data_IF_380188003205
#
_entry.id   IF_380188003205
#
_cell.length_a   1.000
_cell.length_b   1.000
_cell.length_c   1.000
_cell.angle_alpha   90.00
_cell.angle_beta   90.00
_cell.angle_gamma   90.00
#
_symmetry.space_group_name_H-M   'P 1'
#
loop_
_entity.id
_entity.type
_entity.pdbx_description
1 polymer ?
#
# COMPACT_ATOMS: atom_id res chain seq x y z
N UNK A 1 -12.32 -4.19 -13.05
CA UNK A 1 -11.36 -3.35 -12.98
C UNK A 1 -10.19 -3.72 -12.50
N UNK A 2 -8.76 -4.16 -13.48
CA UNK A 2 -7.25 -4.66 -13.36
C UNK A 2 -6.36 -3.18 -12.52
N UNK A 3 -5.47 -3.34 -11.32
CA UNK A 3 -4.63 -2.48 -10.93
C UNK A 3 -3.73 -3.39 -11.21
N UNK A 4 -2.41 -2.97 -11.73
CA UNK A 4 -0.73 -3.24 -11.52
C UNK A 4 -0.32 -2.30 -10.74
N UNK A 5 0.73 -3.05 -10.06
CA UNK A 5 1.59 -2.73 -9.13
C UNK A 5 2.61 -2.73 -8.66
N UNK A 6 3.89 -1.89 -9.60
CA UNK A 6 4.97 -1.82 -9.83
C UNK A 6 5.53 -1.65 -8.33
N UNK A 7 6.30 -2.12 -7.70
CA UNK A 7 7.05 -2.35 -6.22
C UNK A 7 8.21 -1.78 -6.47
N UNK A 8 9.05 -0.80 -6.09
CA UNK A 8 10.02 -0.77 -6.06
C UNK A 8 10.98 -0.40 -4.88
N UNK A 9 11.81 -1.29 -3.91
CA UNK A 9 11.92 -0.98 -2.70
C UNK A 9 14.05 -0.50 -2.59
N UNK A 10 14.40 -1.37 -2.39
CA UNK A 10 16.01 -1.11 -2.45
C UNK A 10 16.23 -0.74 -3.92
N UNK A 11 17.22 0.08 -3.98
CA UNK A 11 17.78 -0.20 -5.27
C UNK A 11 18.86 -1.41 -5.95
N UNK A 12 19.17 -2.31 -4.72
CA UNK A 12 19.94 -3.35 -4.66
C UNK A 12 18.76 -4.51 -5.19
N UNK A 13 17.67 -4.27 -5.04
CA UNK A 13 16.62 -5.26 -5.45
C UNK A 13 15.80 -5.20 -6.38
N UNK A 14 15.34 -6.06 -7.57
CA UNK A 14 14.51 -5.91 -8.29
C UNK A 14 12.99 -5.88 -8.16
N UNK A 15 12.65 -4.63 -8.90
CA UNK A 15 11.06 -4.52 -8.92
C UNK A 15 10.54 -5.61 -9.10
N UNK A 16 8.92 -5.69 -8.82
CA UNK A 16 8.34 -6.51 -8.79
C UNK A 16 6.92 -6.41 -9.35
N UNK A 17 5.97 -6.50 -9.35
CA UNK A 17 4.75 -6.16 -10.44
C UNK A 17 3.85 -7.42 -9.45
N UNK A 18 2.88 -6.84 -8.87
CA UNK A 18 1.30 -7.50 -8.62
C UNK A 18 0.45 -7.32 -9.15
N UNK A 19 -0.56 -7.80 -9.10
CA UNK A 19 -1.77 -7.57 -10.21
C UNK A 19 -3.16 -8.03 -9.51
N UNK A 20 -3.92 -6.76 -9.40
CA UNK A 20 -5.34 -6.99 -8.62
C UNK A 20 -6.62 -7.31 -9.68
N UNK A 21 -7.03 -7.98 -9.60
CA UNK A 21 -8.58 -7.93 -10.16
C UNK A 21 -10.01 -7.53 -9.52
N UNK A 22 -10.30 -6.57 -9.69
CA UNK A 22 -11.52 -6.40 -9.17
C UNK A 22 -12.74 -6.60 -10.03
N UNK A 23 -13.65 -7.35 -9.59
CA UNK A 23 -14.91 -7.26 -10.34
C UNK A 23 -16.22 -6.70 -8.97
N UNK A 24 -17.15 -5.92 -9.60
CA UNK A 24 -18.07 -5.38 -8.42
C UNK A 24 -18.91 -6.70 -7.73
N UNK A 25 -18.74 -8.08 -8.60
CA UNK A 25 -19.23 -9.21 -7.57
C UNK A 25 -18.32 -9.53 -6.27
N UNK A 26 -16.81 -9.10 -6.54
CA UNK A 26 -16.10 -9.17 -5.46
C UNK A 26 -16.19 -8.81 -3.98
N UNK A 27 -17.27 -7.71 -4.14
CA UNK A 27 -16.81 -5.92 -3.67
C UNK A 27 -17.58 -6.52 -1.59
N UNK A 28 -17.76 -7.92 -1.79
CA UNK A 28 -18.64 -8.58 -0.41
C UNK A 28 -17.00 -9.01 0.05
N UNK A 29 -16.28 -9.52 -0.36
CA UNK A 29 -14.91 -10.57 -0.22
C UNK A 29 -14.24 -9.45 0.24
N UNK A 30 -13.98 -8.23 -1.00
CA UNK A 30 -13.19 -6.93 -0.36
C UNK A 30 -13.38 -6.15 0.74
N UNK A 31 -14.70 -5.87 1.02
CA UNK A 31 -14.88 -5.43 2.16
C UNK A 31 -14.61 -5.60 3.50
N UNK A 32 -14.75 -7.31 3.61
CA UNK A 32 -14.39 -8.20 4.58
C UNK A 32 -12.67 -8.16 4.81
N UNK A 33 -12.16 -8.54 4.08
CA UNK A 33 -10.52 -8.62 3.92
C UNK A 33 -10.35 -7.03 4.34
N UNK A 34 -10.86 -6.39 3.79
CA UNK A 34 -10.38 -4.61 4.20
C UNK A 34 -11.10 -4.53 5.70
N UNK A 35 -11.55 -5.15 6.03
CA UNK A 35 -12.25 -5.21 7.88
C UNK A 35 -11.48 -5.75 8.43
N UNK A 36 -11.29 -6.99 7.96
CA UNK A 36 -9.53 -7.90 9.04
C UNK A 36 -8.44 -6.77 8.91
N UNK A 37 -8.03 -6.45 8.17
CA UNK A 37 -6.57 -5.29 8.31
C UNK A 37 -6.94 -4.07 9.21
N UNK A 38 -8.21 -3.75 9.15
CA UNK A 38 -8.23 -2.53 9.59
C UNK A 38 -8.63 -2.74 11.45
N UNK A 39 -9.25 -4.04 11.76
CA UNK A 39 -9.66 -4.95 12.67
C UNK A 39 -7.92 -5.31 13.17
N UNK A 40 -7.35 -5.42 12.80
CA UNK A 40 -5.84 -5.76 12.91
C UNK A 40 -5.06 -4.35 13.17
N UNK A 41 -5.21 -3.42 12.43
CA UNK A 41 -4.55 -1.95 12.87
C UNK A 41 -5.29 -1.45 14.42
N UNK A 42 -6.58 -1.76 14.32
CA UNK A 42 -7.59 -0.98 16.17
C UNK A 42 -6.94 -2.51 17.10
N UNK A 43 -6.13 -3.57 17.11
CA UNK A 43 -5.32 -4.35 17.94
C UNK A 43 -3.80 -4.20 17.80
N UNK A 44 -3.23 -2.98 17.54
CA UNK A 44 -1.68 -2.64 17.77
C UNK A 44 -1.28 -3.65 16.71
N UNK A 45 -1.90 -4.89 15.93
CA UNK A 45 -1.24 -5.41 15.24
C UNK A 45 -0.20 -4.74 13.51
N UNK A 46 0.92 -5.23 13.67
CA UNK A 46 2.02 -4.57 12.47
C UNK A 46 1.40 -4.83 11.40
N UNK A 47 1.08 -4.40 9.83
CA UNK A 47 0.81 -4.69 9.00
C UNK A 47 1.83 -5.60 7.99
N UNK A 48 2.22 -6.84 7.78
CA UNK A 48 2.91 -7.14 6.66
C UNK A 48 3.02 -6.35 5.26
N UNK A 49 3.97 -6.60 4.23
CA UNK A 49 4.10 -6.42 3.01
C UNK A 49 2.77 -6.30 2.07
N UNK A 50 2.42 -8.13 2.35
CA UNK A 50 0.74 -8.03 1.59
C UNK A 50 -0.41 -7.34 1.84
N UNK A 51 -0.33 -7.14 2.90
CA UNK A 51 -1.46 -6.55 3.98
C UNK A 51 -1.66 -4.84 3.73
N UNK A 52 -0.11 -4.27 3.22
CA UNK A 52 0.04 -3.03 3.44
C UNK A 52 -0.30 -2.85 1.76
N UNK A 53 -0.28 -3.26 1.00
CA UNK A 53 -0.42 -3.39 -0.60
C UNK A 53 -1.83 -3.46 -1.02
N UNK A 54 -2.55 -4.48 0.11
CA UNK A 54 -3.93 -4.55 0.08
C UNK A 54 -4.78 -3.90 0.27
N UNK A 55 -4.02 -2.96 1.15
CA UNK A 55 -5.12 -1.65 2.01
C UNK A 55 -5.55 -0.35 1.09
N UNK A 56 -3.55 -0.36 0.67
CA UNK A 56 -3.97 1.01 -0.58
C UNK A 56 -4.23 0.25 -1.98
N UNK A 57 -4.29 -0.67 -2.33
CA UNK A 57 -5.13 -1.21 -3.54
C UNK A 57 -6.75 -0.66 -2.81
N UNK A 58 -7.14 -1.10 -1.79
CA UNK A 58 -8.31 -0.82 -1.05
C UNK A 58 -8.99 0.54 -1.31
N UNK A 59 -8.63 1.03 -0.70
CA UNK A 59 -8.10 2.96 -0.55
C UNK A 59 -8.91 3.02 -2.33
N UNK A 60 -7.36 2.85 -3.09
CA UNK A 60 -7.60 3.28 -4.21
C UNK A 60 -9.27 2.85 -5.09
N UNK A 61 -9.66 1.45 -5.20
CA UNK A 61 -10.84 1.04 -5.36
C UNK A 61 -12.45 1.69 -4.80
N UNK A 62 -11.78 1.88 -2.92
CA UNK A 62 -13.11 2.62 -2.43
C UNK A 62 -12.95 3.87 -2.92
N UNK A 63 -12.49 5.36 -3.52
CA UNK A 63 -12.07 6.22 -3.69
C UNK A 63 -12.33 6.67 -5.06
N UNK A 64 -11.99 5.51 -5.79
CA UNK A 64 -12.71 5.69 -7.15
C UNK A 64 -14.34 5.44 -7.39
N UNK A 65 -14.50 4.58 -6.52
CA UNK A 65 -15.91 4.19 -6.68
C UNK A 65 -17.13 5.16 -5.96
N UNK A 66 -16.15 6.23 -5.27
CA UNK A 66 -16.84 7.30 -4.45
C UNK A 66 -16.34 8.85 -5.68
N UNK A 67 -15.50 8.40 -7.12
CA UNK A 67 -15.90 9.52 -7.48
C UNK A 67 -14.49 10.41 -7.51
N UNK A 68 -13.62 9.91 -7.01
CA UNK A 68 -12.42 10.77 -6.57
C UNK A 68 -11.28 10.48 -8.06
N UNK A 69 -10.74 11.38 -8.00
CA UNK A 69 -9.61 11.59 -9.32
C UNK A 69 -8.36 10.95 -8.53
N UNK A 70 -7.77 10.44 -9.31
CA UNK A 70 -5.94 9.71 -9.37
C UNK A 70 -5.53 10.81 -8.46
N UNK A 71 -5.12 12.00 -9.06
CA UNK A 71 -4.43 12.71 -8.14
C UNK A 71 -4.46 13.38 -6.62
N UNK A 72 -6.01 13.35 -6.20
CA UNK A 72 -6.85 12.88 -4.69
C UNK A 72 -6.28 11.74 -4.24
N UNK A 73 -6.44 10.67 -5.32
CA UNK A 73 -6.01 9.55 -3.94
C UNK A 73 -4.71 9.26 -3.95
N UNK A 74 -4.02 9.84 -4.94
CA UNK A 74 -2.42 10.27 -4.70
C UNK A 74 -1.88 10.55 -3.45
N UNK A 75 -2.34 11.86 -3.39
CA UNK A 75 -2.00 12.95 -2.39
C UNK A 75 -2.51 12.40 -0.95
N UNK A 76 -3.77 11.68 -0.86
CA UNK A 76 -4.05 11.00 0.36
C UNK A 76 -2.96 9.88 0.74
N UNK A 77 -2.60 9.07 -0.10
CA UNK A 77 -2.43 8.06 0.31
C UNK A 77 -1.24 7.73 1.08
N UNK A 78 -0.70 8.54 1.12
CA UNK A 78 0.36 8.37 2.89
C UNK A 78 -0.16 8.90 3.68
N UNK A 79 -1.13 9.37 3.64
CA UNK A 79 -1.74 9.58 5.29
C UNK A 79 -2.76 8.42 5.92
N UNK A 80 -2.55 7.18 5.11
CA UNK A 80 -2.97 5.76 5.34
C UNK A 80 -2.28 5.18 6.27
N UNK A 81 -1.19 5.16 6.85
CA UNK A 81 -0.26 4.12 7.29
C UNK A 81 1.30 5.40 7.69
N UNK A 82 1.23 5.28 9.25
CA UNK A 82 2.45 5.63 10.24
C UNK A 82 3.35 4.66 9.94
N UNK A 83 4.74 5.03 10.43
CA UNK A 83 5.62 3.96 10.13
C UNK A 83 5.57 2.68 11.63
N UNK A 84 5.09 2.90 12.62
CA UNK A 84 4.65 2.22 13.63
C UNK A 84 3.61 1.19 12.99
N UNK A 85 2.39 1.28 12.46
CA UNK A 85 1.22 0.63 12.08
C UNK A 85 2.07 -1.16 10.90
N UNK A 86 3.27 -0.57 10.28
CA UNK A 86 3.89 -1.84 9.57
C UNK A 86 4.99 -2.52 10.07
N UNK A 87 5.07 -3.67 9.45
CA UNK A 87 6.71 -4.46 10.05
C UNK A 87 7.77 -3.97 9.66
N UNK A 88 8.95 -3.92 10.37
CA UNK A 88 10.30 -3.65 9.77
C UNK A 88 10.79 -3.66 8.61
N UNK A 89 11.24 -3.03 7.71
CA UNK A 89 11.42 -3.52 6.43
C UNK A 89 10.48 -3.13 5.57
N UNK A 90 9.35 -3.06 5.87
CA UNK A 90 8.43 -2.44 5.06
C UNK A 90 8.13 -1.02 4.20
N UNK A 91 8.45 0.12 4.71
CA UNK A 91 8.85 1.51 4.28
C UNK A 91 9.81 1.25 3.22
N UNK A 92 10.69 0.17 3.83
CA UNK A 92 11.68 0.27 2.84
C UNK A 92 11.98 -0.75 1.69
N UNK A 93 11.48 -1.55 1.78
CA UNK A 93 10.97 -2.16 0.72
C UNK A 93 9.72 -1.76 -0.28
N UNK A 94 8.99 -0.71 -0.28
CA UNK A 94 7.76 0.05 -0.90
C UNK A 94 8.56 1.36 -1.15
N UNK A 95 9.47 1.88 -1.56
CA UNK A 95 10.25 3.02 -1.51
C UNK A 95 9.25 4.34 -2.49
N UNK A 96 9.05 3.26 -3.64
CA UNK A 96 8.11 3.80 -4.61
C UNK A 96 6.63 2.60 -5.15
N UNK A 97 5.95 3.33 -5.36
CA UNK A 97 4.86 2.08 -6.00
C UNK A 97 3.92 2.79 -7.07
N UNK A 98 3.96 2.39 -8.53
CA UNK A 98 3.24 2.94 -9.46
C UNK A 98 2.58 1.89 -9.50
N UNK A 99 0.93 2.53 -9.76
CA UNK A 99 -0.36 2.08 -9.67
C UNK A 99 -0.54 2.00 -11.51
N UNK A 100 -0.80 1.38 -12.36
CA UNK A 100 -1.45 1.16 -13.22
C UNK A 100 -3.07 0.58 -13.45
N UNK A 101 -3.82 1.77 -13.48
CA UNK A 101 -5.27 1.29 -13.24
C UNK A 101 -6.08 1.29 -14.46
N UNK A 102 -7.03 0.06 -14.83
CA UNK A 102 -7.33 -0.25 -16.52
C UNK A 102 -8.78 -0.37 -15.67
N UNK A 103 -9.88 0.41 -15.86
CA UNK A 103 -11.11 0.63 -15.56
C UNK A 103 -11.42 -1.19 -17.27
N UNK A 104 -12.69 -1.77 -16.79
CA UNK A 104 -13.02 -2.60 -17.39
C UNK A 104 -13.32 -2.31 -19.16
N UNK A 105 -13.57 -0.95 -19.53
CA UNK A 105 -14.02 -0.41 -21.06
C UNK A 105 -13.53 0.72 -21.22
N UNK A 106 -12.11 1.16 -20.45
CA UNK A 106 -11.20 2.17 -20.71
C UNK A 106 -10.11 2.40 -21.01
N UNK A 107 -9.28 3.57 -21.49
CA UNK A 107 -7.81 3.75 -21.41
C UNK A 107 -7.24 3.51 -19.91
N UNK A 108 -5.87 2.37 -19.59
CA UNK A 108 -5.41 2.93 -18.22
C UNK A 108 -4.86 4.08 -18.10
N UNK A 109 -5.10 4.41 -16.82
CA UNK A 109 -4.04 5.58 -15.65
C UNK A 109 -3.21 5.31 -15.21
N UNK A 110 -2.34 5.79 -14.59
CA UNK A 110 -1.19 6.31 -13.98
C UNK A 110 -1.00 6.65 -13.24
N UNK A 111 -0.58 6.63 -11.55
CA UNK A 111 -0.12 7.00 -10.46
C UNK A 111 0.87 6.30 -9.70
N UNK A 112 2.00 7.50 -9.94
CA UNK A 112 3.06 6.89 -8.55
C UNK A 112 3.19 7.64 -7.47
N UNK A 113 3.90 7.03 -6.34
CA UNK A 113 3.95 7.42 -4.99
C UNK A 113 5.19 7.28 -4.79
N UNK A 114 6.37 8.10 -4.36
CA UNK A 114 7.58 8.19 -3.70
C UNK A 114 7.03 8.22 -1.90
N UNK A 115 7.62 7.16 -0.92
CA UNK A 115 7.67 6.73 -0.30
C UNK A 115 6.38 6.92 0.68
N UNK A 116 5.50 6.27 -0.11
CA UNK A 116 3.95 6.01 0.62
C UNK A 116 3.72 5.31 2.08
N UNK A 117 4.80 5.16 2.58
CA UNK A 117 5.00 5.31 4.35
C UNK A 117 6.53 6.37 4.41
N UNK A 118 6.41 6.34 5.37
CA UNK A 118 7.62 7.55 5.99
C UNK A 118 8.59 6.12 6.27
N UNK A 119 9.49 6.51 5.64
CA UNK A 119 10.88 5.66 6.32
C UNK A 119 11.48 7.04 7.21
N UNK A 120 11.44 6.21 8.20
CA UNK A 120 12.44 6.67 9.61
C UNK A 120 14.17 6.28 9.56
N UNK A 121 14.83 7.02 9.81
CA UNK A 121 15.81 6.90 9.82
C UNK A 121 16.43 5.64 10.93
N UNK A 122 16.85 4.71 10.36
CA UNK A 122 17.56 3.64 11.24
C UNK A 122 18.66 4.06 12.38
N UNK A 123 18.41 4.73 13.59
CA UNK A 123 18.95 4.63 14.58
C UNK A 123 19.48 3.13 15.22
N UNK A 124 20.51 2.68 15.00
CA UNK A 124 21.61 1.94 15.79
C UNK A 124 21.48 2.41 17.33
N UNK A 125 20.46 2.24 18.14
CA UNK A 125 20.85 1.88 19.63
C UNK A 125 21.61 1.15 19.94
N UNK A 126 23.30 1.79 19.82
CA UNK A 126 24.23 0.92 20.35
C UNK A 126 24.68 0.72 21.96
N UNK A 127 23.45 0.81 22.42
CA UNK A 127 23.43 0.75 23.99
C UNK A 127 23.01 -1.19 24.38
N UNK A 128 24.63 -1.36 25.16
CA UNK A 128 25.21 -1.97 25.85
C UNK A 128 24.99 -4.09 25.08
N UNK A 129 25.98 -3.92 24.70
CA UNK A 129 27.75 -5.19 25.26
C UNK A 129 28.41 -4.05 26.26
N UNK A 130 27.97 -4.86 27.56
CA UNK A 130 29.32 -4.91 28.40
C UNK A 130 28.47 -5.59 29.41
N UNK A 131 28.94 -7.02 29.10
CA UNK A 131 29.38 -7.99 30.37
C UNK A 131 30.20 -9.26 30.05
#
# INVERSE_FOLDING_TARGET
MKIEVLIQGDPDIKPYTETFHYEKSDEPIFIESTQLIKNRLSNNMLLNINETLRLFVAYIITSLNERKTLPEIQKHMPELLLPNQVMIGVPESMRKLTFTITPNDADSEQMSIEAPIRIEPYFLNEQKQTA
#
